data_IF_885805964590
#
_entry.id   IF_885805964590
#
_cell.length_a   1.000
_cell.length_b   1.000
_cell.length_c   1.000
_cell.angle_alpha   90.00
_cell.angle_beta   90.00
_cell.angle_gamma   90.00
#
_symmetry.space_group_name_H-M   'P 1'
#
loop_
_entity.id
_entity.type
_entity.pdbx_description
1 polymer ?
#
# COMPACT_ATOMS: atom_id res chain seq x y z
N UNK A 1 2.26 6.20 -21.98
CA UNK A 1 2.46 5.41 -20.99
C UNK A 1 3.35 4.65 -20.78
N UNK A 2 3.79 5.05 -19.51
CA UNK A 2 5.38 4.59 -18.71
C UNK A 2 5.21 2.76 -19.38
N UNK A 3 6.16 2.41 -19.73
CA UNK A 3 6.33 0.89 -19.55
C UNK A 3 6.87 0.38 -18.46
N UNK A 4 6.33 -0.24 -17.46
CA UNK A 4 6.74 -0.72 -16.13
C UNK A 4 8.10 -1.56 -16.67
N UNK A 5 9.25 -1.73 -16.01
CA UNK A 5 10.05 -2.35 -16.49
C UNK A 5 9.85 -3.74 -16.02
N UNK A 6 10.75 -5.27 -17.07
CA UNK A 6 10.45 -6.18 -16.65
C UNK A 6 12.07 -6.65 -16.28
N UNK A 7 11.54 -7.80 -14.97
CA UNK A 7 12.96 -8.54 -14.89
C UNK A 7 12.67 -9.74 -14.93
N UNK A 8 14.27 -10.74 -15.13
CA UNK A 8 13.91 -12.10 -15.52
C UNK A 8 14.64 -12.46 -14.33
N UNK A 9 14.31 -13.54 -13.57
CA UNK A 9 14.54 -14.59 -12.61
C UNK A 9 14.51 -16.12 -13.14
N UNK A 10 16.67 -16.17 -12.92
CA UNK A 10 16.79 -17.68 -13.03
C UNK A 10 16.55 -18.27 -11.75
N UNK A 11 15.79 -19.00 -11.92
CA UNK A 11 15.33 -20.15 -10.66
C UNK A 11 15.95 -21.74 -11.28
N UNK A 12 16.17 -23.02 -10.42
CA UNK A 12 16.42 -24.35 -10.69
C UNK A 12 15.09 -25.24 -11.61
N UNK A 13 14.38 -24.17 -11.94
CA UNK A 13 13.16 -24.54 -12.32
C UNK A 13 12.97 -24.12 -14.22
N UNK A 14 13.91 -22.83 -14.60
CA UNK A 14 14.16 -22.37 -15.57
C UNK A 14 13.89 -20.55 -15.39
N UNK A 15 13.62 -19.71 -16.52
CA UNK A 15 13.64 -18.56 -16.64
C UNK A 15 12.24 -18.36 -16.02
N UNK A 16 11.94 -17.06 -15.33
CA UNK A 16 10.38 -16.44 -15.08
C UNK A 16 10.14 -15.30 -14.67
N UNK A 17 9.63 -14.50 -15.74
CA UNK A 17 9.32 -12.58 -16.11
C UNK A 17 8.31 -12.28 -15.39
N UNK A 18 8.86 -11.54 -14.48
CA UNK A 18 8.11 -10.39 -14.09
C UNK A 18 7.94 -8.95 -14.00
N UNK A 19 6.78 -8.15 -14.24
CA UNK A 19 7.32 -7.07 -13.95
C UNK A 19 7.63 -6.51 -12.64
N UNK A 20 8.42 -5.27 -12.62
CA UNK A 20 9.42 -5.20 -10.91
C UNK A 20 8.44 -5.39 -9.78
N UNK A 21 6.79 -4.63 -10.29
CA UNK A 21 6.05 -4.52 -8.63
C UNK A 21 6.12 -6.37 -8.60
N UNK A 22 5.31 -7.03 -9.30
CA UNK A 22 4.79 -8.62 -9.20
C UNK A 22 6.25 -9.30 -8.75
N UNK A 23 8.05 -8.62 -8.57
CA UNK A 23 8.89 -9.03 -8.59
C UNK A 23 8.64 -8.98 -7.01
N UNK A 24 8.33 -7.71 -6.29
CA UNK A 24 8.69 -6.70 -5.25
C UNK A 24 7.24 -7.79 -4.57
N UNK A 25 6.32 -7.62 -4.78
CA UNK A 25 5.33 -8.45 -3.85
C UNK A 25 5.51 -9.97 -3.74
N UNK A 26 6.36 -10.81 -4.62
CA UNK A 26 7.23 -11.97 -4.29
C UNK A 26 7.86 -11.92 -2.86
N UNK A 27 8.46 -10.53 -2.62
CA UNK A 27 9.24 -10.17 -1.22
C UNK A 27 8.55 -9.58 -0.10
N UNK A 28 6.84 -9.85 -0.59
CA UNK A 28 5.48 -9.24 0.27
C UNK A 28 6.06 -7.50 0.17
N UNK A 29 6.36 -7.23 -0.33
CA UNK A 29 6.20 -5.68 -0.77
C UNK A 29 5.47 -4.82 -1.55
N UNK A 30 4.62 -4.09 -1.26
CA UNK A 30 3.22 -3.27 -1.82
C UNK A 30 3.46 -2.29 -1.86
N UNK A 31 3.55 -1.81 -3.08
CA UNK A 31 3.64 0.26 -3.31
C UNK A 31 2.27 0.74 -3.30
N UNK A 32 1.69 1.65 -2.64
CA UNK A 32 0.70 2.34 -2.85
C UNK A 32 1.01 3.84 -3.45
N UNK A 33 1.79 3.86 -4.41
CA UNK A 33 2.07 5.15 -5.33
C UNK A 33 1.57 6.15 -5.53
N UNK A 34 0.10 6.00 -5.39
CA UNK A 34 -0.93 6.82 -6.76
C UNK A 34 -1.78 7.10 -5.49
N UNK A 35 -2.61 8.27 -5.84
CA UNK A 35 -3.94 9.21 -5.03
C UNK A 35 -4.67 7.33 -4.83
N UNK A 36 -4.74 7.53 -4.12
CA UNK A 36 -6.52 6.62 -3.02
C UNK A 36 -7.62 6.55 -3.53
N UNK A 37 -7.79 5.65 -4.70
CA UNK A 37 -9.06 5.61 -5.13
C UNK A 37 -9.45 4.44 -4.80
N UNK A 38 -10.88 4.14 -4.82
CA UNK A 38 -11.86 2.68 -5.05
C UNK A 38 -10.78 1.90 -5.46
N UNK A 39 -10.57 1.56 -7.30
CA UNK A 39 -9.79 0.60 -7.75
C UNK A 39 -8.32 0.38 -6.80
N UNK A 40 -8.05 1.60 -6.40
CA UNK A 40 -6.35 1.46 -6.04
C UNK A 40 -6.60 0.88 -4.62
N UNK A 41 -7.59 1.12 -3.68
CA UNK A 41 -7.40 -0.28 -2.54
C UNK A 41 -7.84 -1.59 -2.80
N UNK A 42 -9.20 -1.82 -3.91
CA UNK A 42 -9.27 -3.37 -4.21
C UNK A 42 -7.69 -3.44 -4.59
N UNK A 43 -6.98 -3.11 -5.19
CA UNK A 43 -5.63 -4.01 -5.24
C UNK A 43 -4.89 -4.15 -4.33
N UNK A 44 -4.27 -2.98 -3.72
CA UNK A 44 -4.00 -3.12 -2.49
C UNK A 44 -4.64 -4.21 -1.41
N UNK A 45 -5.73 -4.57 -1.01
CA UNK A 45 -6.47 -4.96 -0.40
C UNK A 45 -6.25 -6.48 -0.80
N UNK A 46 -6.45 -6.85 -2.02
CA UNK A 46 -6.20 -8.16 -3.01
C UNK A 46 -4.58 -8.54 -2.81
N UNK A 47 -3.78 -7.71 -2.45
CA UNK A 47 -2.65 -7.83 -2.61
C UNK A 47 -2.11 -8.38 -1.23
N UNK A 48 -2.95 -8.01 -0.24
CA UNK A 48 -2.21 -8.17 1.29
C UNK A 48 -3.10 -9.74 1.38
N UNK A 49 -4.66 -9.40 1.42
CA UNK A 49 -4.84 -10.79 1.26
C UNK A 49 -4.35 -12.25 0.34
N UNK A 50 -3.80 -11.75 -0.70
CA UNK A 50 -3.22 -12.79 -1.13
C UNK A 50 -1.15 -13.49 -0.69
N UNK A 51 -1.07 -12.14 -0.03
CA UNK A 51 0.54 -12.32 0.85
C UNK A 51 0.25 -12.95 1.94
N UNK A 52 -1.26 -12.90 2.78
CA UNK A 52 -1.67 -13.74 4.48
C UNK A 52 -1.80 -14.89 3.88
N UNK A 53 -2.28 -15.05 3.18
CA UNK A 53 -2.55 -17.00 2.59
C UNK A 53 -1.04 -17.11 1.98
N UNK A 54 -0.28 -16.75 1.37
CA UNK A 54 1.37 -17.21 1.46
C UNK A 54 1.69 -17.64 2.91
N UNK A 55 1.84 -16.57 3.63
CA UNK A 55 2.04 -17.00 5.11
C UNK A 55 2.08 -15.97 6.28
N UNK A 56 1.18 -16.68 7.37
CA UNK A 56 0.27 -15.50 8.27
C UNK A 56 1.53 -15.31 8.99
N UNK A 57 2.94 -15.34 9.08
CA UNK A 57 3.50 -14.83 9.98
C UNK A 57 4.45 -14.33 9.68
N UNK A 58 5.07 -13.70 8.58
CA UNK A 58 5.74 -12.89 7.77
C UNK A 58 5.25 -12.17 7.29
N UNK A 59 5.78 -10.32 8.12
CA UNK A 59 4.96 -9.25 7.69
C UNK A 59 5.25 -8.92 6.29
N UNK A 60 4.25 -7.70 5.83
CA UNK A 60 3.76 -7.48 4.39
C UNK A 60 4.30 -6.01 5.08
N UNK A 61 5.40 -5.50 3.87
CA UNK A 61 5.74 -4.41 3.73
C UNK A 61 5.65 -3.39 2.85
N UNK A 62 4.23 -2.28 2.68
CA UNK A 62 3.30 -1.50 2.55
C UNK A 62 4.24 -0.06 2.16
N UNK A 63 4.90 0.31 1.32
CA UNK A 63 6.04 1.15 0.67
C UNK A 63 4.54 2.56 0.53
N UNK A 64 4.51 3.26 1.06
CA UNK A 64 3.81 4.72 1.01
C UNK A 64 3.62 6.13 0.40
N UNK A 65 3.44 6.52 -0.89
CA UNK A 65 4.03 7.65 -1.89
C UNK A 65 2.38 8.03 -2.21
N UNK A 66 1.80 8.79 -1.34
CA UNK A 66 0.51 8.95 -1.72
C UNK A 66 0.18 10.70 -1.32
N UNK A 67 -0.89 11.29 -2.12
CA UNK A 67 -1.39 12.57 -1.80
C UNK A 67 -2.50 12.05 -1.03
N UNK A 68 -2.91 11.20 -0.86
CA UNK A 68 -4.19 10.38 0.03
C UNK A 68 -5.18 10.38 -1.11
N UNK A 69 -6.47 10.67 -0.59
CA UNK A 69 -7.41 10.69 -1.80
C UNK A 69 -8.89 10.30 -0.69
N UNK A 70 -9.78 9.16 -1.42
CA UNK A 70 -10.99 8.73 -0.82
C UNK A 70 -10.85 8.29 0.55
N UNK A 71 -11.51 8.84 1.54
CA UNK A 71 -11.58 8.24 2.83
C UNK A 71 -12.07 6.51 2.77
N UNK A 72 -13.27 6.64 1.99
CA UNK A 72 -13.99 5.14 2.00
C UNK A 72 -12.70 4.42 1.59
N UNK A 73 -12.10 4.35 0.10
CA UNK A 73 -10.99 3.55 -0.06
C UNK A 73 -9.53 3.58 0.99
N UNK A 74 -9.33 4.40 1.80
CA UNK A 74 -8.66 4.44 2.56
C UNK A 74 -8.67 3.48 3.88
N UNK A 75 -10.10 3.46 4.50
CA UNK A 75 -10.68 2.39 5.35
C UNK A 75 -10.87 1.39 5.22
N UNK A 76 -11.07 0.87 3.51
CA UNK A 76 -11.01 -0.34 3.49
C UNK A 76 -9.21 -0.90 3.56
N UNK A 77 -8.36 -0.19 3.29
CA UNK A 77 -7.24 -0.70 3.15
C UNK A 77 -7.03 -0.75 5.22
N UNK A 78 -7.29 0.31 5.91
CA UNK A 78 -7.13 0.06 6.68
C UNK A 78 -7.51 -1.11 7.64
N UNK A 79 -9.21 -1.24 7.68
CA UNK A 79 -9.71 -2.56 7.89
C UNK A 79 -9.10 -3.56 7.51
N UNK A 80 -8.48 -3.56 6.36
CA UNK A 80 -7.76 -5.13 6.12
C UNK A 80 -6.30 -5.12 6.48
N UNK A 81 -5.76 -4.17 6.81
CA UNK A 81 -4.67 -3.87 8.04
C UNK A 81 -4.45 -4.41 8.87
N UNK A 82 -5.92 -4.03 9.96
CA UNK A 82 -6.24 -4.50 11.14
C UNK A 82 -6.60 -6.04 11.35
N UNK A 83 -7.46 -6.41 10.31
CA UNK A 83 -8.23 -7.70 10.11
C UNK A 83 -6.80 -8.73 10.13
N UNK A 84 -6.12 -8.64 9.35
CA UNK A 84 -5.37 -9.87 9.01
C UNK A 84 -4.31 -9.98 10.14
N UNK A 85 -3.66 -11.29 10.06
CA UNK A 85 -3.11 -11.70 10.94
C UNK A 85 -1.70 -11.55 11.04
N UNK A 86 -1.36 -11.55 9.72
CA UNK A 86 0.20 -10.88 9.74
C UNK A 86 0.08 -9.24 9.85
N UNK A 87 1.03 -8.93 10.51
CA UNK A 87 1.51 -7.70 10.09
C UNK A 87 2.30 -6.37 9.31
N UNK A 88 1.54 -5.38 9.13
CA UNK A 88 2.02 -4.71 8.27
C UNK A 88 2.47 -3.44 8.66
N UNK A 89 4.08 -3.39 8.50
CA UNK A 89 4.83 -2.52 8.19
C UNK A 89 4.59 -1.30 7.35
N UNK A 90 4.96 -0.24 7.81
CA UNK A 90 4.49 1.23 6.85
C UNK A 90 6.25 1.80 6.49
N UNK A 91 6.16 2.40 5.56
CA UNK A 91 7.67 3.45 5.27
C UNK A 91 6.95 4.66 4.30
N UNK A 92 6.99 5.13 5.02
CA UNK A 92 7.05 7.17 4.02
C UNK A 92 8.28 7.18 2.84
N UNK A 93 7.86 6.89 1.88
CA UNK A 93 8.87 7.61 0.80
C UNK A 93 8.31 8.69 -0.13
N UNK A 94 9.13 9.63 -0.13
CA UNK A 94 8.69 11.21 -0.54
C UNK A 94 7.67 11.45 0.24
N UNK A 95 5.76 10.96 0.34
CA UNK A 95 4.85 11.72 0.52
C UNK A 95 3.75 10.95 1.11
N UNK A 96 3.49 10.85 2.54
CA UNK A 96 2.04 10.46 3.02
C UNK A 96 1.44 11.46 3.35
N UNK A 97 0.36 11.71 2.77
CA UNK A 97 -0.78 13.07 2.68
C UNK A 97 -1.80 12.69 3.06
N UNK A 98 -2.79 13.07 4.10
CA UNK A 98 -4.41 13.10 4.15
C UNK A 98 -4.60 11.53 4.77
N UNK A 99 -5.48 10.88 4.21
CA UNK A 99 -5.57 9.65 3.87
C UNK A 99 -4.00 8.38 3.92
N UNK A 100 -3.46 8.94 3.20
CA UNK A 100 -2.05 8.37 3.02
C UNK A 100 -1.27 8.54 4.46
N UNK A 101 -1.22 9.50 5.21
CA UNK A 101 -0.68 9.67 6.89
C UNK A 101 -1.58 8.80 7.24
N UNK A 102 -2.80 8.54 7.86
CA UNK A 102 -3.21 8.11 8.39
C UNK A 102 -3.04 6.39 8.06
N UNK A 103 -3.18 5.77 6.82
CA UNK A 103 -2.64 4.68 6.74
C UNK A 103 -1.14 4.18 6.97
N UNK A 104 -0.25 4.87 6.95
CA UNK A 104 1.23 5.09 7.69
C UNK A 104 1.04 5.45 9.08
N UNK A 105 0.39 5.56 9.93
CA UNK A 105 0.65 5.67 11.48
C UNK A 105 -0.52 4.29 11.58
N UNK A 106 -1.46 3.65 10.84
CA UNK A 106 -1.56 2.55 10.73
C UNK A 106 -1.01 1.24 10.57
N UNK A 107 -0.20 1.47 10.34
CA UNK A 107 1.19 0.38 10.46
C UNK A 107 1.02 -0.35 11.88
N UNK A 108 1.60 -1.30 11.87
CA UNK A 108 1.99 -2.64 13.37
C UNK A 108 2.86 -1.65 14.69
N UNK A 109 2.66 -1.65 15.06
CA UNK A 109 3.11 -1.06 16.37
C UNK A 109 4.57 -1.34 16.31
N UNK A 110 5.51 0.01 16.23
CA UNK A 110 7.15 -0.34 16.88
C UNK A 110 7.40 -0.90 14.85
N UNK A 111 6.58 -0.61 13.78
CA UNK A 111 6.79 -0.80 12.22
C UNK A 111 6.27 0.08 11.50
N UNK A 112 6.18 1.56 11.88
CA UNK A 112 6.46 2.69 11.11
C UNK A 112 7.16 3.48 10.82
N UNK A 113 7.27 3.65 9.49
CA UNK A 113 8.80 4.11 9.34
C UNK A 113 8.55 5.35 8.26
N UNK A 114 9.59 6.17 8.37
CA UNK A 114 9.57 6.97 7.37
C UNK A 114 11.34 7.71 6.89
N UNK A 115 10.91 7.84 5.36
CA UNK A 115 12.58 8.28 5.32
C UNK A 115 12.80 9.37 5.61
N UNK A 116 14.44 10.43 6.04
CA UNK A 116 14.42 11.22 6.64
C UNK A 116 14.13 12.39 5.81
N UNK A 117 14.07 12.81 4.91
CA UNK A 117 13.04 13.59 3.66
C UNK A 117 11.78 13.46 3.61
N UNK A 118 11.52 12.35 3.88
CA UNK A 118 9.69 12.28 3.76
C UNK A 118 8.63 13.49 4.46
N UNK A 119 7.93 13.75 3.72
CA UNK A 119 7.06 14.66 3.80
C UNK A 119 5.64 13.40 4.48
N UNK A 120 4.90 14.26 5.56
CA UNK A 120 3.97 13.34 6.74
C UNK A 120 2.62 14.95 6.25
N UNK A 121 1.83 14.93 5.90
CA UNK A 121 1.26 16.24 5.87
C UNK A 121 -0.45 15.38 6.38
N UNK A 122 -1.21 16.08 7.81
CA UNK A 122 -2.73 15.64 7.78
C UNK A 122 -3.49 16.94 7.87
N UNK A 123 -4.33 16.18 7.56
CA UNK A 123 -5.53 17.69 7.42
C UNK A 123 -6.64 17.29 7.63
N UNK A 124 -7.75 17.46 8.17
CA UNK A 124 -9.51 17.19 8.14
C UNK A 124 -10.15 16.96 6.79
N UNK A 125 -10.78 15.58 6.70
CA UNK A 125 -11.27 15.25 5.28
C UNK A 125 -12.37 16.23 4.81
N UNK A 126 -11.92 16.26 3.64
CA UNK A 126 -12.62 17.53 2.94
C UNK A 126 -14.12 16.79 1.82
N UNK A 127 -14.75 17.61 1.63
CA UNK A 127 -16.17 16.79 0.83
C UNK A 127 -17.17 17.48 0.24
N UNK A 128 -17.90 17.12 -0.45
CA UNK A 128 -18.94 18.01 -1.05
C UNK A 128 -20.12 17.36 -1.42
N UNK A 129 -21.65 17.98 -1.02
CA UNK A 129 -22.57 17.50 -1.54
C UNK A 129 -23.34 18.68 -2.53
N UNK A 130 -23.95 17.99 -3.10
CA UNK A 130 -25.25 18.36 -3.94
C UNK A 130 -26.45 18.62 -4.27
N UNK A 131 -27.32 19.01 -4.17
CA UNK A 131 -28.75 18.11 -4.51
C UNK A 131 -29.90 19.62 -4.06
N UNK A 132 -31.39 19.15 -4.62
CA UNK A 132 -32.36 19.50 -3.77
C UNK A 132 -32.68 18.93 -3.24
N UNK A 133 -34.00 19.56 -1.43
CA UNK A 133 -34.01 19.14 -0.60
C UNK A 133 -35.76 18.05 -1.18
#
# INVERSE_FOLDING_TARGET
MSVVPFVIERTGRGEQSYDIYSRLLKDRIIFLGEPITDYVATVVVAQMLYLQLQSKEADIDLYIMSPGGSVNAGMAIYDTMQHLSTKVATYCIGQAASMAAFLLAAGAKGKRHALPNARIMMHQPWGGAQGTA
#
